data_IF_457622800125
#
_entry.id   IF_457622800125
#
_cell.length_a   1.000
_cell.length_b   1.000
_cell.length_c   1.000
_cell.angle_alpha   90.00
_cell.angle_beta   90.00
_cell.angle_gamma   90.00
#
_symmetry.space_group_name_H-M   'P 1'
#
loop_
_entity.id
_entity.type
_entity.pdbx_description
1 polymer ?
#
# COMPACT_ATOMS: atom_id res chain seq x y z
N UNK A 1 34.45 55.37 25.43
CA UNK A 1 36.18 55.54 25.41
C UNK A 1 36.38 56.19 24.05
N UNK A 2 36.39 57.50 23.46
CA UNK A 2 36.92 57.52 22.34
C UNK A 2 36.47 57.31 21.18
N UNK A 3 35.59 58.46 20.42
CA UNK A 3 35.77 59.90 19.91
C UNK A 3 36.98 60.00 18.86
N UNK A 4 36.36 60.43 17.74
CA UNK A 4 37.32 61.57 16.65
C UNK A 4 36.85 61.17 15.52
N UNK A 5 37.33 61.56 14.57
CA UNK A 5 36.13 62.85 13.82
C UNK A 5 35.97 63.08 12.62
N UNK A 6 35.21 63.89 12.24
CA UNK A 6 35.28 64.88 11.22
C UNK A 6 36.85 65.37 10.26
N UNK A 7 36.07 65.36 8.89
CA UNK A 7 36.57 66.21 8.12
C UNK A 7 35.54 66.38 6.67
N UNK A 8 35.43 67.60 6.65
CA UNK A 8 34.92 68.55 5.72
C UNK A 8 35.78 68.83 4.45
N UNK A 9 35.84 68.89 3.65
CA UNK A 9 35.94 69.95 2.50
C UNK A 9 35.14 70.26 1.37
N UNK A 10 34.77 71.40 0.87
CA UNK A 10 34.10 72.38 0.52
C UNK A 10 35.12 72.75 -0.17
N UNK A 11 34.87 72.62 -1.85
CA UNK A 11 35.83 73.72 -2.63
C UNK A 11 34.78 73.79 -3.72
N UNK A 12 34.03 75.39 -4.12
CA UNK A 12 33.54 75.86 -5.31
C UNK A 12 34.41 76.46 -5.66
N UNK A 13 34.12 76.15 -7.57
CA UNK A 13 34.84 77.40 -8.47
C UNK A 13 33.90 77.12 -9.86
N UNK A 14 32.78 77.87 -10.20
CA UNK A 14 32.54 79.14 -10.63
C UNK A 14 32.86 78.99 -12.70
N UNK A 15 32.40 79.17 -13.63
CA UNK A 15 32.91 79.80 -14.73
C UNK A 15 31.83 79.74 -15.70
N UNK A 16 30.89 80.32 -15.81
CA UNK A 16 30.58 81.00 -17.05
C UNK A 16 30.75 80.11 -18.77
N UNK A 17 29.73 80.47 -19.82
CA UNK A 17 29.92 81.07 -20.77
C UNK A 17 29.12 80.21 -21.79
N UNK A 18 27.94 80.87 -22.12
CA UNK A 18 27.63 81.06 -23.89
C UNK A 18 27.12 80.11 -24.46
N UNK A 19 25.71 80.24 -24.96
CA UNK A 19 25.32 80.70 -26.18
C UNK A 19 24.16 80.17 -26.76
N UNK A 20 23.33 80.59 -27.55
CA UNK A 20 21.86 80.12 -27.54
C UNK A 20 21.36 79.67 -28.82
N UNK A 21 20.59 79.00 -29.47
CA UNK A 21 20.06 78.87 -30.60
C UNK A 21 19.68 77.92 -31.84
N UNK A 22 19.21 77.27 -32.55
CA UNK A 22 17.97 78.01 -32.42
C UNK A 22 17.16 76.23 -32.81
N UNK A 23 15.84 76.10 -32.11
CA UNK A 23 14.81 75.58 -32.60
C UNK A 23 15.01 74.79 -34.15
N UNK A 24 14.80 73.63 -34.02
CA UNK A 24 14.23 72.86 -34.72
C UNK A 24 13.28 71.69 -34.56
N UNK A 25 12.02 71.13 -35.28
CA UNK A 25 11.64 70.03 -35.44
C UNK A 25 11.01 69.48 -34.39
N UNK A 26 9.51 69.90 -33.94
CA UNK A 26 8.85 68.54 -33.30
C UNK A 26 8.27 67.20 -34.26
N UNK A 27 9.26 66.40 -34.43
CA UNK A 27 8.49 65.48 -34.71
C UNK A 27 8.08 64.65 -33.58
N UNK A 28 6.30 64.59 -33.52
CA UNK A 28 6.00 64.05 -32.73
C UNK A 28 5.74 62.14 -33.09
N UNK A 29 6.87 61.76 -32.63
CA UNK A 29 6.81 60.29 -32.14
C UNK A 29 5.41 59.80 -31.35
N UNK A 30 4.93 59.10 -32.03
CA UNK A 30 3.88 58.55 -30.97
C UNK A 30 4.59 56.80 -30.32
N UNK A 31 4.90 57.54 -29.10
CA UNK A 31 5.37 56.99 -27.85
C UNK A 31 4.62 55.50 -27.94
N UNK A 32 4.27 54.23 -28.67
CA UNK A 32 3.80 53.02 -28.00
C UNK A 32 4.08 52.89 -27.23
N UNK A 33 3.73 52.43 -25.90
CA UNK A 33 4.03 51.35 -24.98
C UNK A 33 5.40 50.91 -25.72
N UNK A 34 6.37 50.35 -24.94
CA UNK A 34 7.42 49.39 -24.89
C UNK A 34 6.69 47.83 -25.41
N UNK A 35 6.64 47.28 -25.99
CA UNK A 35 6.05 46.24 -26.10
C UNK A 35 7.52 44.65 -26.18
N UNK A 36 7.40 43.81 -25.00
CA UNK A 36 7.91 43.16 -24.59
C UNK A 36 8.06 41.96 -24.72
N UNK A 37 9.10 41.35 -25.67
CA UNK A 37 8.98 40.26 -26.76
C UNK A 37 9.14 38.93 -25.36
N UNK A 38 8.21 37.95 -24.97
CA UNK A 38 8.03 36.98 -23.81
C UNK A 38 7.45 35.80 -24.47
N UNK A 39 8.12 34.52 -23.80
CA UNK A 39 7.70 33.36 -24.91
C UNK A 39 6.58 32.79 -23.76
N UNK A 40 5.57 32.24 -24.43
CA UNK A 40 4.28 32.27 -23.65
C UNK A 40 3.80 30.24 -23.90
N UNK A 41 3.06 29.57 -22.73
CA UNK A 41 2.39 28.56 -23.35
C UNK A 41 1.17 28.75 -23.00
N UNK A 42 0.46 27.42 -23.44
CA UNK A 42 -1.02 27.54 -23.16
C UNK A 42 -1.30 26.49 -21.85
N UNK A 43 -1.98 27.14 -21.18
CA UNK A 43 -2.43 26.20 -19.93
C UNK A 43 -3.48 25.23 -20.55
N UNK A 44 -3.12 23.75 -20.30
CA UNK A 44 -3.83 22.49 -21.24
C UNK A 44 -4.57 22.16 -19.96
N UNK A 45 -5.40 20.81 -20.29
CA UNK A 45 -6.10 19.84 -19.56
C UNK A 45 -5.09 18.43 -19.69
N UNK A 46 -4.89 18.30 -18.34
CA UNK A 46 -4.03 16.78 -18.21
C UNK A 46 -4.44 15.95 -16.96
N UNK A 47 -4.20 14.20 -17.34
CA UNK A 47 -4.22 13.87 -15.90
C UNK A 47 -3.37 13.79 -15.16
N UNK A 48 -3.92 14.17 -13.71
CA UNK A 48 -2.70 14.61 -12.63
C UNK A 48 -3.16 13.40 -11.48
N UNK A 49 -2.51 12.70 -11.09
CA UNK A 49 -2.49 11.19 -10.44
C UNK A 49 -1.91 12.07 -8.99
N UNK A 50 -2.61 12.19 -7.87
CA UNK A 50 -1.71 12.32 -6.46
C UNK A 50 -1.72 11.17 -5.90
N UNK A 51 -0.37 11.08 -5.32
CA UNK A 51 0.04 9.57 -4.83
C UNK A 51 0.29 10.21 -3.26
N UNK A 52 0.05 9.32 -2.68
CA UNK A 52 0.29 9.10 -1.48
C UNK A 52 2.02 8.02 -1.32
N UNK A 53 2.49 8.58 -0.56
CA UNK A 53 4.13 7.86 -0.54
C UNK A 53 4.51 7.35 0.88
N UNK A 54 4.66 5.74 0.73
CA UNK A 54 4.50 5.31 1.93
C UNK A 54 6.04 3.95 2.01
N UNK A 55 6.22 3.43 3.03
CA UNK A 55 7.18 2.26 3.27
C UNK A 55 6.78 1.16 4.23
N UNK A 56 7.15 0.09 3.51
CA UNK A 56 6.62 -0.99 4.21
C UNK A 56 7.33 -2.27 3.93
N UNK A 57 6.41 -3.18 4.21
CA UNK A 57 7.30 -4.94 3.59
C UNK A 57 6.21 -5.79 2.88
N UNK A 58 6.54 -6.90 2.11
CA UNK A 58 5.78 -7.68 1.59
C UNK A 58 5.48 -8.70 3.09
N UNK A 59 4.42 -9.02 3.02
CA UNK A 59 3.85 -9.95 3.97
C UNK A 59 3.34 -11.43 3.18
N UNK A 60 2.73 -12.32 3.71
CA UNK A 60 2.15 -13.57 3.11
C UNK A 60 0.54 -13.00 4.03
N UNK A 61 -0.51 -13.86 2.94
CA UNK A 61 -1.58 -12.92 3.11
C UNK A 61 -1.94 -14.24 4.00
N UNK A 62 -1.16 -15.30 4.40
CA UNK A 62 -1.47 -16.48 5.74
C UNK A 62 -0.09 -16.90 6.12
N UNK A 63 0.34 -17.03 7.26
CA UNK A 63 1.66 -17.50 7.81
C UNK A 63 1.63 -18.03 9.11
N UNK A 64 1.95 -19.58 9.04
CA UNK A 64 1.46 -20.40 10.63
C UNK A 64 2.81 -20.85 10.87
N UNK A 65 2.84 -21.14 11.98
CA UNK A 65 4.21 -22.01 12.71
C UNK A 65 3.43 -23.63 12.46
N UNK A 66 3.44 -24.43 11.97
CA UNK A 66 3.09 -25.43 12.18
C UNK A 66 3.80 -26.58 13.75
N UNK A 67 2.66 -27.15 14.60
CA UNK A 67 2.75 -27.92 15.07
C UNK A 67 2.19 -29.17 15.44
N UNK A 68 1.97 -30.31 15.95
CA UNK A 68 1.41 -31.43 16.05
C UNK A 68 0.36 -30.89 17.14
N UNK A 69 -0.44 -31.53 17.52
CA UNK A 69 -1.76 -31.25 17.98
C UNK A 69 -1.53 -33.00 18.84
N UNK A 70 -1.08 -33.99 18.66
CA UNK A 70 -1.04 -35.12 19.83
C UNK A 70 0.65 -35.47 19.41
N UNK A 71 0.94 -35.80 20.97
CA UNK A 71 2.17 -35.96 21.08
C UNK A 71 2.71 -37.53 20.51
N UNK A 72 3.71 -37.36 20.18
CA UNK A 72 4.89 -38.79 19.81
C UNK A 72 6.41 -38.60 19.06
N UNK A 73 6.10 -39.77 18.82
CA UNK A 73 7.65 -39.60 17.81
C UNK A 73 7.59 -39.68 16.60
N UNK A 74 8.24 -38.75 15.92
CA UNK A 74 8.02 -38.52 14.11
C UNK A 74 8.58 -39.82 13.74
N UNK A 75 7.71 -40.85 12.77
CA UNK A 75 7.88 -41.67 12.00
C UNK A 75 8.34 -41.68 10.52
N UNK A 76 7.83 -40.76 10.40
CA UNK A 76 7.48 -40.04 8.63
C UNK A 76 7.45 -38.71 8.26
N UNK A 77 8.60 -38.26 7.20
CA UNK A 77 8.29 -36.90 6.72
C UNK A 77 7.93 -37.02 5.44
N UNK A 78 6.60 -36.28 5.46
CA UNK A 78 5.82 -36.70 3.84
C UNK A 78 6.42 -35.05 2.95
N UNK A 79 6.52 -34.18 3.38
CA UNK A 79 6.75 -33.05 2.64
C UNK A 79 8.17 -32.64 2.69
N UNK A 80 9.05 -32.11 2.04
CA UNK A 80 10.39 -31.71 1.43
C UNK A 80 10.13 -30.31 2.19
N UNK A 81 11.51 -28.98 2.78
CA UNK A 81 11.42 -28.21 2.88
C UNK A 81 11.60 -27.10 1.94
N UNK A 82 10.88 -26.05 1.83
CA UNK A 82 10.50 -25.32 0.81
C UNK A 82 9.52 -26.05 -0.68
N UNK A 83 9.18 -26.89 -0.60
CA UNK A 83 8.19 -27.59 -1.49
C UNK A 83 6.93 -27.20 -1.37
N UNK A 84 6.01 -26.65 -2.35
CA UNK A 84 5.07 -26.15 -2.48
C UNK A 84 3.43 -27.37 -2.16
N UNK A 85 2.90 -27.14 -1.02
CA UNK A 85 1.61 -28.38 -0.76
C UNK A 85 0.30 -27.63 -1.34
N UNK A 86 -0.49 -28.30 -0.85
CA UNK A 86 -1.71 -27.91 -1.24
C UNK A 86 -2.62 -28.20 0.24
N UNK A 87 -3.39 -27.47 0.64
CA UNK A 87 -4.65 -27.90 1.56
C UNK A 87 -4.88 -29.83 1.49
N UNK A 88 -4.19 -30.29 3.20
CA UNK A 88 -4.97 -31.41 3.46
C UNK A 88 -3.91 -32.30 3.10
N UNK A 89 -2.56 -31.36 2.79
CA UNK A 89 -1.71 -32.85 2.06
C UNK A 89 -1.29 -33.10 3.66
N UNK A 90 -1.08 -34.02 3.88
CA UNK A 90 0.37 -34.44 4.76
C UNK A 90 1.55 -34.29 4.99
N UNK A 91 2.13 -33.79 5.79
CA UNK A 91 3.64 -33.09 5.95
C UNK A 91 4.02 -33.96 6.68
N UNK A 92 3.98 -34.20 7.97
CA UNK A 92 4.56 -35.16 9.31
C UNK A 92 3.73 -36.32 9.89
N UNK A 93 4.32 -37.69 9.77
CA UNK A 93 3.21 -38.44 10.61
C UNK A 93 3.71 -38.85 12.03
N UNK A 94 3.20 -38.84 12.84
CA UNK A 94 3.68 -39.24 14.46
C UNK A 94 3.14 -40.38 14.74
N UNK A 95 3.84 -41.35 15.38
CA UNK A 95 3.62 -43.16 15.54
C UNK A 95 1.72 -43.36 16.63
N UNK A 96 1.56 -43.70 15.45
CA UNK A 96 0.10 -43.76 15.41
C UNK A 96 0.05 -45.67 15.96
N UNK A 97 1.09 -46.08 16.50
CA UNK A 97 0.41 -47.33 16.80
C UNK A 97 -0.45 -48.01 17.67
N UNK A 98 0.01 -47.18 19.22
CA UNK A 98 -0.47 -46.45 20.28
C UNK A 98 -2.60 -46.98 20.15
N UNK A 99 -2.32 -45.72 19.29
CA UNK A 99 -3.79 -45.35 19.23
C UNK A 99 -4.51 -46.45 17.90
N UNK A 100 -3.97 -46.57 17.05
CA UNK A 100 -4.57 -47.81 16.17
C UNK A 100 -4.83 -49.05 17.20
N UNK A 101 -4.18 -49.36 18.62
CA UNK A 101 -4.22 -50.39 19.08
C UNK A 101 -5.73 -50.37 20.08
N UNK A 102 -5.73 -48.75 20.32
CA UNK A 102 -7.35 -48.36 21.21
C UNK A 102 -8.15 -47.96 20.18
N UNK A 103 -8.16 -47.78 19.31
CA UNK A 103 -9.66 -47.54 17.87
C UNK A 103 -9.72 -48.95 17.81
N UNK A 104 -9.56 -50.10 17.68
CA UNK A 104 -9.09 -51.13 17.53
C UNK A 104 -10.22 -51.74 18.88
N UNK A 105 -9.56 -51.84 20.04
CA UNK A 105 -10.52 -52.02 21.42
C UNK A 105 -11.77 -51.18 21.33
N UNK A 106 -11.93 -50.17 20.89
CA UNK A 106 -13.14 -49.31 21.07
C UNK A 106 -14.10 -49.59 20.71
N UNK A 107 -13.56 -50.17 19.07
CA UNK A 107 -14.72 -50.30 17.84
C UNK A 107 -15.61 -51.75 18.50
N UNK A 108 -14.59 -52.48 19.32
CA UNK A 108 -15.28 -53.64 19.27
C UNK A 108 -16.32 -53.76 21.26
N UNK A 109 -15.87 -52.53 22.00
CA UNK A 109 -16.57 -52.04 22.62
C UNK A 109 -17.97 -51.58 21.94
N UNK A 110 -17.68 -50.54 21.28
CA UNK A 110 -19.39 -50.18 20.52
C UNK A 110 -19.84 -51.30 19.95
N UNK A 111 -19.26 -52.36 19.48
CA UNK A 111 -20.25 -53.29 18.61
C UNK A 111 -21.21 -54.25 19.54
N UNK A 112 -20.15 -54.54 20.61
CA UNK A 112 -20.83 -54.93 21.98
C UNK A 112 -21.64 -54.55 22.42
N UNK A 113 -21.86 -53.15 22.62
CA UNK A 113 -22.42 -52.30 23.13
C UNK A 113 -24.18 -51.80 22.53
N UNK A 114 -24.22 -51.72 20.92
CA UNK A 114 -24.84 -51.76 19.56
C UNK A 114 -25.52 -53.27 19.80
N UNK A 115 -24.88 -54.72 20.09
CA UNK A 115 -25.28 -55.95 19.93
C UNK A 115 -26.44 -55.67 20.87
N UNK A 116 -25.68 -55.10 22.36
CA UNK A 116 -26.98 -55.34 23.31
C UNK A 116 -28.08 -54.30 23.29
N UNK A 117 -27.69 -53.36 22.52
CA UNK A 117 -28.99 -52.28 22.27
C UNK A 117 -30.26 -53.25 21.78
N UNK A 118 -29.84 -53.95 20.16
CA UNK A 118 -30.52 -54.33 19.78
C UNK A 118 -31.20 -55.54 19.93
N UNK A 119 -30.40 -56.45 20.72
CA UNK A 119 -31.01 -57.68 21.80
C UNK A 119 -32.42 -56.95 22.36
N UNK A 120 -31.77 -55.98 23.36
CA UNK A 120 -32.96 -55.48 24.66
C UNK A 120 -33.89 -54.89 23.67
N UNK A 121 -33.93 -54.11 22.50
CA UNK A 121 -34.92 -53.47 21.29
C UNK A 121 -36.08 -54.99 20.91
N UNK A 122 -35.09 -56.23 20.52
CA UNK A 122 -35.79 -57.14 19.95
C UNK A 122 -36.90 -57.77 21.28
N UNK A 123 -36.43 -57.90 22.63
CA UNK A 123 -36.85 -58.31 23.55
C UNK A 123 -38.43 -57.19 24.09
N UNK A 124 -38.00 -55.78 23.95
CA UNK A 124 -38.70 -55.28 24.04
C UNK A 124 -40.05 -55.04 23.46
N UNK A 125 -39.89 -55.33 21.97
CA UNK A 125 -41.25 -55.54 20.90
C UNK A 125 -42.22 -57.09 21.44
N UNK A 126 -41.22 -57.40 21.62
CA UNK A 126 -41.87 -59.59 22.07
C UNK A 126 -42.38 -58.99 24.40
N UNK A 127 -42.25 -57.67 24.39
CA UNK A 127 -42.66 -57.46 26.18
C UNK A 127 -42.05 -58.36 27.26
N UNK A 128 -40.87 -59.07 27.00
CA UNK A 128 -40.09 -59.27 27.49
C UNK A 128 -38.55 -58.65 28.19
N UNK A 129 -38.47 -57.29 28.14
CA UNK A 129 -37.25 -56.23 28.88
C UNK A 129 -38.63 -54.90 29.42
N UNK A 130 -37.63 -54.14 30.23
CA UNK A 130 -38.46 -52.56 30.39
C UNK A 130 -37.96 -51.72 30.01
N UNK A 131 -38.58 -50.68 29.67
CA UNK A 131 -37.97 -49.33 29.12
C UNK A 131 -37.31 -48.51 29.59
N UNK A 132 -36.66 -49.34 31.10
CA UNK A 132 -35.72 -48.51 31.68
C UNK A 132 -34.44 -49.72 31.20
N UNK A 133 -34.60 -50.70 30.86
CA UNK A 133 -33.11 -51.55 29.98
C UNK A 133 -33.16 -50.95 28.72
N UNK A 134 -33.63 -50.49 28.07
CA UNK A 134 -34.05 -50.28 26.39
C UNK A 134 -32.75 -48.33 26.56
N UNK A 135 -33.75 -47.73 27.62
CA UNK A 135 -33.16 -46.27 27.71
C UNK A 135 -31.33 -46.53 28.37
N UNK A 136 -31.26 -47.65 29.22
CA UNK A 136 -29.72 -47.75 30.01
C UNK A 136 -29.02 -48.58 28.74
N UNK A 137 -29.07 -49.41 27.77
CA UNK A 137 -28.59 -50.16 26.53
C UNK A 137 -28.01 -48.89 25.38
N UNK A 138 -29.20 -47.72 25.75
CA UNK A 138 -29.08 -46.55 24.25
C UNK A 138 -28.30 -46.13 24.83
N UNK A 139 -27.87 -45.41 26.41
CA UNK A 139 -27.06 -44.23 27.00
C UNK A 139 -25.29 -45.16 26.92
N UNK A 140 -25.52 -46.79 26.99
CA UNK A 140 -24.31 -47.19 27.16
C UNK A 140 -23.89 -47.61 25.39
N UNK A 141 -24.82 -47.30 24.25
CA UNK A 141 -24.34 -47.43 22.87
C UNK A 141 -23.70 -46.25 22.58
N UNK A 142 -24.34 -44.99 22.82
CA UNK A 142 -24.11 -43.64 22.89
C UNK A 142 -22.56 -42.94 23.49
N UNK A 143 -22.77 -44.29 24.44
CA UNK A 143 -20.96 -43.51 25.17
C UNK A 143 -20.24 -44.19 24.60
N UNK A 144 -20.32 -45.62 24.45
CA UNK A 144 -19.21 -46.50 23.47
C UNK A 144 -18.96 -45.55 22.19
N UNK A 145 -19.96 -45.26 20.91
CA UNK A 145 -19.63 -44.32 19.88
C UNK A 145 -18.85 -43.05 20.16
N UNK A 146 -19.55 -42.16 21.05
CA UNK A 146 -18.69 -41.31 21.49
C UNK A 146 -17.08 -41.08 21.76
N UNK A 147 -16.70 -42.62 22.55
CA UNK A 147 -15.11 -42.68 23.22
C UNK A 147 -14.56 -43.34 21.64
N UNK A 148 -15.40 -43.80 20.97
CA UNK A 148 -14.63 -44.75 19.44
C UNK A 148 -14.49 -43.20 18.70
N UNK A 149 -15.47 -42.11 18.75
CA UNK A 149 -15.09 -41.11 17.85
C UNK A 149 -13.90 -39.91 17.85
N UNK A 150 -14.09 -39.76 19.72
CA UNK A 150 -12.77 -39.13 20.37
C UNK A 150 -11.41 -39.72 20.05
N UNK A 151 -11.05 -41.11 20.46
CA UNK A 151 -10.11 -41.62 19.62
C UNK A 151 -9.61 -41.43 18.20
N UNK A 152 -10.55 -41.94 17.58
CA UNK A 152 -10.56 -41.91 15.99
C UNK A 152 -9.47 -40.30 15.23
N UNK A 153 -10.85 -39.15 16.16
CA UNK A 153 -9.95 -37.85 15.77
C UNK A 153 -8.65 -37.48 16.42
N UNK A 154 -8.21 -38.10 17.41
CA UNK A 154 -6.96 -38.57 18.07
C UNK A 154 -5.52 -39.10 17.20
N UNK A 155 -6.37 -40.50 16.33
CA UNK A 155 -5.77 -41.33 15.45
C UNK A 155 -5.48 -40.41 13.92
N UNK A 156 -6.48 -39.37 13.79
CA UNK A 156 -6.14 -38.85 12.57
C UNK A 156 -5.41 -37.52 12.54
N UNK A 157 -5.00 -37.01 13.81
CA UNK A 157 -4.68 -35.96 14.30
C UNK A 157 -3.14 -36.49 13.78
N UNK A 158 -2.61 -37.45 14.19
CA UNK A 158 -1.11 -38.15 14.11
C UNK A 158 -0.35 -38.02 12.92
N UNK A 159 -1.53 -37.68 11.86
CA UNK A 159 -1.14 -37.25 10.52
C UNK A 159 -0.97 -35.41 10.78
N UNK A 160 -0.10 -34.68 10.46
CA UNK A 160 0.08 -33.34 10.38
C UNK A 160 -0.25 -33.07 8.55
N UNK A 161 -0.96 -31.82 8.78
CA UNK A 161 -1.61 -31.75 7.61
C UNK A 161 -1.41 -30.43 7.39
N UNK A 162 -1.10 -29.84 5.94
CA UNK A 162 -1.05 -28.42 5.99
C UNK A 162 -3.17 -27.92 5.81
N UNK A 163 -3.01 -26.66 6.68
CA UNK A 163 -4.20 -26.40 6.63
C UNK A 163 -5.40 -25.32 5.53
N UNK A 164 -3.68 -24.86 4.97
CA UNK A 164 -4.22 -24.31 3.44
C UNK A 164 -2.98 -24.52 2.47
N UNK A 165 -3.16 -24.30 1.35
CA UNK A 165 -1.95 -23.98 0.10
C UNK A 165 -1.55 -23.37 0.77
N UNK A 166 0.48 -23.64 0.17
CA UNK A 166 1.05 -22.59 0.42
C UNK A 166 2.57 -23.30 0.36
N UNK A 167 3.90 -22.89 0.74
CA UNK A 167 5.24 -23.23 0.73
C UNK A 167 5.60 -23.48 2.48
N UNK A 168 6.21 -24.72 2.61
CA UNK A 168 6.94 -25.25 3.57
C UNK A 168 8.02 -24.45 3.98
N UNK A 169 8.84 -24.12 4.98
CA UNK A 169 10.07 -23.35 5.77
C UNK A 169 10.72 -24.26 5.93
N UNK A 170 11.58 -23.60 6.48
CA UNK A 170 12.95 -24.79 7.08
C UNK A 170 11.87 -25.92 8.23
N UNK A 171 12.64 -26.86 7.68
CA UNK A 171 11.98 -28.02 8.88
C UNK A 171 13.22 -28.00 10.10
N UNK A 172 12.23 -27.83 11.14
CA UNK A 172 13.27 -27.73 12.56
C UNK A 172 13.04 -29.14 13.52
N UNK A 173 12.52 -30.24 12.92
CA UNK A 173 12.35 -31.38 13.52
C UNK A 173 13.10 -32.73 12.76
N UNK A 174 13.94 -33.57 13.03
CA UNK A 174 14.53 -34.49 12.60
C UNK A 174 13.07 -36.05 12.66
N UNK A 175 13.56 -37.11 11.67
CA UNK A 175 12.77 -38.30 11.59
C UNK A 175 13.39 -39.28 13.58
N UNK A 176 12.47 -39.65 14.09
CA UNK A 176 13.07 -40.26 15.54
C UNK A 176 12.79 -39.25 16.48
N UNK A 177 12.12 -38.17 16.16
CA UNK A 177 12.53 -36.77 17.42
C UNK A 177 10.89 -36.97 18.05
N UNK A 178 11.13 -36.88 19.62
CA UNK A 178 9.94 -36.76 19.90
C UNK A 178 9.08 -35.52 20.26
N UNK A 179 8.40 -35.42 19.82
CA UNK A 179 7.19 -33.71 19.30
C UNK A 179 6.03 -33.85 20.51
N UNK A 180 5.55 -32.42 20.78
CA UNK A 180 4.68 -31.83 21.69
C UNK A 180 3.93 -31.14 20.89
N UNK A 181 3.07 -30.64 21.62
CA UNK A 181 2.01 -29.34 21.25
C UNK A 181 3.00 -28.26 21.25
N UNK A 182 3.59 -27.97 21.90
CA UNK A 182 4.90 -27.10 21.94
C UNK A 182 5.90 -26.69 20.96
N UNK A 183 6.33 -27.97 20.29
CA UNK A 183 7.35 -28.29 19.55
C UNK A 183 6.97 -27.70 17.55
N UNK A 184 7.47 -26.58 17.64
CA UNK A 184 7.62 -25.99 15.87
C UNK A 184 8.11 -27.09 15.32
N UNK A 185 7.50 -27.72 14.15
CA UNK A 185 7.77 -28.19 13.11
C UNK A 185 8.36 -27.99 11.69
N UNK A 186 7.90 -26.72 11.42
CA UNK A 186 8.11 -26.12 10.24
C UNK A 186 6.81 -24.90 10.16
N UNK A 187 7.37 -23.88 9.47
CA UNK A 187 6.61 -23.09 9.47
C UNK A 187 5.75 -23.10 7.28
N UNK A 188 4.19 -22.88 7.67
CA UNK A 188 3.77 -22.93 6.30
C UNK A 188 3.09 -21.46 5.70
N UNK A 189 2.98 -21.09 4.55
CA UNK A 189 2.66 -19.55 4.13
C UNK A 189 2.36 -19.41 2.49
N UNK A 190 1.59 -18.36 2.34
CA UNK A 190 0.63 -18.26 1.32
C UNK A 190 2.22 -17.63 0.22
N UNK A 191 2.32 -17.78 -0.98
CA UNK A 191 3.07 -16.92 -2.00
C UNK A 191 2.36 -16.43 -3.14
N UNK A 192 1.54 -17.00 -3.57
CA UNK A 192 0.51 -15.89 -4.04
C UNK A 192 -1.03 -16.46 -3.91
N UNK A 193 -1.76 -15.57 -3.37
CA UNK A 193 -1.02 -13.85 -3.60
C UNK A 193 -0.11 -13.46 -2.39
N UNK A 194 0.22 -12.30 -2.45
CA UNK A 194 1.05 -11.55 -1.44
C UNK A 194 0.34 -10.22 -0.43
N UNK A 195 0.29 -9.80 0.37
CA UNK A 195 0.47 -8.35 0.86
C UNK A 195 1.41 -7.48 0.98
N UNK A 196 1.23 -6.58 0.21
CA UNK A 196 2.25 -5.43 0.28
C UNK A 196 1.36 -4.76 2.12
N UNK A 197 2.23 -4.37 3.11
CA UNK A 197 1.83 -3.59 4.38
C UNK A 197 2.74 -2.78 4.26
N UNK A 198 1.84 -1.58 4.64
CA UNK A 198 2.76 -0.23 4.93
C UNK A 198 1.67 0.87 5.65
N UNK A 199 2.46 1.80 6.26
CA UNK A 199 1.54 2.66 7.15
C UNK A 199 1.77 3.95 5.99
N UNK A 200 0.84 4.66 6.10
CA UNK A 200 -0.22 5.80 5.80
C UNK A 200 -0.07 6.96 6.99
N UNK A 201 0.31 8.17 7.04
CA UNK A 201 0.19 8.94 8.06
C UNK A 201 -1.43 9.92 8.13
N UNK A 202 -1.77 10.06 9.35
CA UNK A 202 -3.22 9.98 9.75
C UNK A 202 -3.95 10.99 9.16
N UNK A 203 -3.43 12.23 8.55
CA UNK A 203 -3.59 13.13 7.60
C UNK A 203 -4.24 12.98 6.29
N UNK A 204 -3.82 11.68 5.87
CA UNK A 204 -4.51 10.78 4.63
C UNK A 204 -5.68 10.17 5.13
N UNK A 205 -5.99 10.24 6.46
CA UNK A 205 -6.95 9.15 6.63
C UNK A 205 -8.58 9.04 5.97
N UNK A 206 -8.97 9.96 5.55
CA UNK A 206 -10.28 10.69 4.83
C UNK A 206 -10.05 10.12 3.61
N UNK A 207 -8.89 9.84 3.02
CA UNK A 207 -8.05 9.89 1.30
C UNK A 207 -8.52 7.98 1.33
N UNK A 208 -8.53 7.63 2.74
CA UNK A 208 -7.95 5.94 2.01
C UNK A 208 -9.35 5.17 2.14
N UNK A 209 -9.25 4.33 1.24
CA UNK A 209 -10.68 3.62 0.71
C UNK A 209 -10.21 1.97 0.11
N UNK A 210 -11.08 1.36 0.46
CA UNK A 210 -10.93 -0.43 -0.36
C UNK A 210 -10.75 -0.03 -1.44
N UNK A 211 -10.31 -0.74 -2.38
CA UNK A 211 -9.98 -0.89 -3.86
C UNK A 211 -9.39 0.33 -4.71
N UNK A 212 -8.55 0.91 -3.68
CA UNK A 212 -7.42 2.15 -4.23
C UNK A 212 -6.13 1.15 -4.60
N UNK A 213 -6.20 1.38 -6.22
CA UNK A 213 -4.52 1.19 -6.72
C UNK A 213 -3.46 1.50 -6.20
N UNK A 214 -2.47 0.53 -5.83
CA UNK A 214 -0.94 0.59 -5.07
C UNK A 214 0.30 0.45 -6.36
N UNK A 215 1.14 1.20 -6.18
CA UNK A 215 2.28 0.87 -7.06
C UNK A 215 3.49 0.52 -6.26
N UNK A 216 4.18 -0.40 -6.38
CA UNK A 216 5.52 -0.08 -5.85
C UNK A 216 6.45 -0.86 -6.00
N UNK A 217 7.59 -0.74 -5.60
CA UNK A 217 8.76 -1.03 -6.14
C UNK A 217 9.83 -1.68 -4.83
N UNK A 218 10.40 -2.46 -5.19
CA UNK A 218 10.81 -3.88 -3.95
C UNK A 218 12.65 -3.27 -4.16
N UNK A 219 13.43 -2.86 -2.89
CA UNK A 219 14.81 -2.66 -3.32
C UNK A 219 15.60 -3.48 -3.90
N UNK A 220 14.90 -5.12 -3.66
CA UNK A 220 15.54 -6.06 -3.86
C UNK A 220 15.35 -6.41 -5.72
N UNK A 221 14.44 -5.75 -6.39
CA UNK A 221 14.23 -5.83 -7.82
C UNK A 221 14.03 -4.10 -8.63
N UNK A 222 14.84 -3.56 -8.53
CA UNK A 222 15.11 -2.17 -8.70
C UNK A 222 14.54 -1.48 -10.19
N UNK A 223 14.02 -3.00 -11.21
CA UNK A 223 13.84 -2.14 -12.58
C UNK A 223 12.11 -2.89 -13.06
N UNK A 224 11.83 -3.34 -11.55
CA UNK A 224 10.36 -4.06 -11.55
C UNK A 224 9.35 -3.19 -10.49
N UNK A 225 8.26 -2.21 -11.57
CA UNK A 225 7.54 -2.43 -10.77
C UNK A 225 6.02 -3.17 -10.66
N UNK A 226 5.46 -3.24 -9.16
CA UNK A 226 4.41 -4.03 -9.17
C UNK A 226 3.01 -3.39 -8.87
N UNK A 227 2.16 -3.91 -8.95
CA UNK A 227 0.81 -3.36 -9.01
C UNK A 227 -0.40 -4.23 -7.91
N UNK A 228 -0.71 -3.52 -7.83
CA UNK A 228 -1.70 -4.19 -6.13
C UNK A 228 -3.27 -3.34 -5.76
N UNK A 229 -3.86 -3.64 -5.34
CA UNK A 229 -4.89 -3.23 -5.11
C UNK A 229 -5.30 -3.50 -3.16
N UNK A 230 -5.64 -2.21 -2.65
CA UNK A 230 -5.65 -1.64 -0.92
C UNK A 230 -7.26 -3.02 -0.60
N UNK A 231 -6.79 -3.94 -0.01
CA UNK A 231 -7.58 -4.73 0.64
C UNK A 231 -8.35 -4.74 2.35
N UNK A 232 -7.37 -3.96 3.01
CA UNK A 232 -7.48 -3.88 4.28
C UNK A 232 -6.90 -2.34 4.43
N UNK A 233 -7.46 -1.81 5.09
CA UNK A 233 -7.26 -0.35 6.33
C UNK A 233 -8.05 -0.62 7.47
N UNK A 234 -6.84 -0.21 8.25
CA UNK A 234 -6.90 -0.22 10.07
C UNK A 234 -7.75 0.86 10.62
N UNK A 235 -8.53 0.58 10.97
CA UNK A 235 -9.42 1.74 11.31
C UNK A 235 -8.94 2.20 13.03
N UNK A 236 -7.84 1.96 13.31
CA UNK A 236 -7.24 2.39 14.49
C UNK A 236 -6.01 3.13 13.19
N UNK A 237 -5.26 4.17 14.34
CA UNK A 237 -4.62 5.15 14.11
C UNK A 237 -3.55 4.36 15.47
N UNK A 238 -2.44 4.09 15.21
CA UNK A 238 -1.19 3.24 16.21
C UNK A 238 -0.55 4.63 16.33
N UNK A 239 -0.24 4.97 17.80
CA UNK A 239 0.34 5.96 18.41
C UNK A 239 1.77 5.07 18.79
N UNK A 240 2.74 6.01 19.01
CA UNK A 240 2.46 7.35 18.79
C UNK A 240 3.33 8.19 17.70
N UNK A 241 3.63 7.41 16.49
CA UNK A 241 3.47 7.48 15.01
C UNK A 241 2.68 8.17 14.51
N UNK A 242 1.56 8.16 15.03
CA UNK A 242 0.27 8.92 14.00
C UNK A 242 -0.04 7.94 12.09
N UNK A 243 0.14 6.96 12.16
CA UNK A 243 0.18 5.95 11.37
C UNK A 243 -1.10 5.46 11.31
N UNK A 244 -1.87 5.34 10.24
CA UNK A 244 -2.63 4.06 9.41
C UNK A 244 -1.66 3.24 9.23
N UNK A 245 -2.48 1.50 9.26
CA UNK A 245 -1.93 0.50 9.00
C UNK A 245 -2.86 -0.03 7.42
N UNK A 246 -2.37 0.10 6.16
CA UNK A 246 -2.82 -0.07 4.93
C UNK A 246 -2.15 -1.48 4.18
N UNK A 247 -2.88 -2.37 3.91
CA UNK A 247 -2.37 -3.33 3.52
C UNK A 247 -3.10 -3.83 1.77
N UNK A 248 -2.16 -4.15 0.81
CA UNK A 248 -2.67 -4.21 -0.55
C UNK A 248 -2.61 -5.47 -1.06
N UNK A 249 -3.18 -6.24 -1.63
CA UNK A 249 -3.11 -7.34 -2.11
C UNK A 249 -2.41 -7.56 -3.23
N UNK A 250 -1.67 -8.61 -3.82
CA UNK A 250 -0.14 -8.16 -4.63
C UNK A 250 -0.39 -9.97 -5.47
N UNK A 251 -0.56 -9.88 -6.50
CA UNK A 251 -0.28 -11.40 -7.15
C UNK A 251 1.00 -11.41 -7.54
N UNK A 252 1.65 -12.49 -7.36
CA UNK A 252 2.80 -13.31 -7.32
C UNK A 252 3.24 -14.21 -8.15
N UNK A 253 2.92 -14.61 -9.14
CA UNK A 253 2.86 -15.77 -9.76
C UNK A 253 4.08 -16.46 -10.47
N UNK A 254 5.05 -15.27 -10.57
CA UNK A 254 6.29 -15.58 -10.73
C UNK A 254 7.48 -16.13 -9.42
N UNK A 255 6.53 -15.86 -7.93
CA UNK A 255 6.91 -16.05 -6.91
C UNK A 255 8.24 -15.12 -6.77
N UNK A 256 8.90 -14.13 -6.97
CA UNK A 256 9.80 -13.09 -6.57
C UNK A 256 9.57 -12.59 -5.29
N UNK A 257 8.50 -12.21 -5.14
CA UNK A 257 8.05 -11.68 -3.78
C UNK A 257 8.13 -12.23 -2.59
N UNK A 258 9.09 -12.47 -1.61
CA UNK A 258 8.89 -13.09 -0.67
C UNK A 258 8.76 -12.12 0.33
N UNK A 259 7.59 -12.63 1.54
CA UNK A 259 7.93 -12.63 2.74
C UNK A 259 8.69 -11.90 3.55
N UNK A 260 8.58 -10.41 4.20
CA UNK A 260 10.17 -9.66 4.95
C UNK A 260 10.86 -8.41 3.74
N UNK A 261 10.32 -8.53 2.05
CA UNK A 261 10.91 -8.00 1.37
C UNK A 261 10.50 -6.03 1.14
N UNK A 262 11.46 -5.25 1.85
CA UNK A 262 11.00 -3.94 2.05
C UNK A 262 10.57 -3.21 0.42
N UNK A 263 9.27 -2.70 0.70
CA UNK A 263 8.63 -1.97 0.01
C UNK A 263 8.37 -0.58 -0.22
N UNK A 264 8.66 0.10 -1.38
CA UNK A 264 8.31 1.55 -1.44
C UNK A 264 7.19 1.82 -1.99
N UNK A 265 6.23 2.60 -1.50
CA UNK A 265 4.70 1.88 -1.94
C UNK A 265 4.24 3.61 -2.31
N UNK A 266 3.76 3.65 -3.79
CA UNK A 266 2.89 4.79 -3.79
C UNK A 266 1.38 4.95 -3.80
N UNK A 267 0.11 4.80 -3.26
CA UNK A 267 -0.85 4.53 -3.08
C UNK A 267 -1.94 5.90 -3.90
N UNK A 268 -2.37 5.65 -4.80
CA UNK A 268 -3.34 6.55 -5.46
C UNK A 268 -4.15 7.28 -4.83
N UNK A 269 -4.15 8.29 -4.29
CA UNK A 269 -5.06 9.25 -3.38
C UNK A 269 -5.96 9.65 -4.65
N UNK A 270 -6.07 10.40 -5.50
CA UNK A 270 -6.97 11.15 -6.19
C UNK A 270 -6.28 10.99 -7.82
N UNK A 271 -7.54 10.74 -8.63
CA UNK A 271 -7.41 11.15 -10.30
C UNK A 271 -8.12 12.56 -10.30
N UNK A 272 -7.54 13.08 -11.11
CA UNK A 272 -8.08 14.30 -11.72
C UNK A 272 -7.84 14.56 -12.94
N UNK A 273 -8.84 13.89 -13.84
CA UNK A 273 -8.71 13.70 -15.29
C UNK A 273 -8.84 14.72 -16.59
N UNK A 274 -9.04 16.04 -15.51
CA UNK A 274 -9.48 17.36 -16.18
C UNK A 274 -8.37 18.34 -15.36
N UNK A 275 -7.31 18.41 -14.77
CA UNK A 275 -6.69 19.50 -14.10
C UNK A 275 -6.02 20.30 -15.00
N UNK A 276 -5.88 21.92 -14.56
CA UNK A 276 -5.51 22.57 -15.86
C UNK A 276 -3.85 22.29 -14.92
N UNK A 277 -3.25 22.41 -15.86
CA UNK A 277 -1.48 22.19 -15.89
C UNK A 277 -1.11 23.27 -16.50
N UNK A 278 0.42 23.68 -16.29
CA UNK A 278 1.04 24.85 -16.97
C UNK A 278 2.50 24.41 -16.46
N UNK A 279 3.37 24.66 -17.57
CA UNK A 279 4.64 24.12 -16.96
C UNK A 279 5.21 24.89 -15.92
N UNK A 280 6.54 24.17 -15.01
CA UNK A 280 6.83 25.02 -13.98
C UNK A 280 7.53 26.29 -13.82
N UNK A 281 8.00 26.62 -15.52
CA UNK A 281 8.72 27.66 -15.66
C UNK A 281 7.97 29.21 -15.39
N UNK A 282 6.65 28.68 -15.56
CA UNK A 282 5.42 29.89 -15.40
C UNK A 282 5.46 30.30 -14.14
N UNK A 283 5.47 29.88 -12.90
CA UNK A 283 5.16 29.72 -11.87
C UNK A 283 6.61 30.92 -10.98
N UNK A 284 5.98 31.61 -10.30
CA UNK A 284 7.20 32.85 -9.59
C UNK A 284 7.03 32.66 -8.07
N UNK A 285 7.24 32.24 -7.50
CA UNK A 285 7.18 32.33 -6.09
C UNK A 285 8.09 33.77 -5.50
N UNK A 286 6.77 34.34 -5.41
CA UNK A 286 6.87 35.67 -4.35
C UNK A 286 6.44 35.95 -2.72
N UNK A 287 6.94 36.05 -2.16
CA UNK A 287 6.55 36.68 -0.57
C UNK A 287 5.51 35.48 -0.07
N UNK A 288 6.17 34.17 -0.55
CA UNK A 288 5.02 33.28 -0.08
C UNK A 288 3.99 32.67 -0.08
N UNK A 289 3.52 33.61 -1.59
CA UNK A 289 2.72 33.28 -2.57
C UNK A 289 2.75 33.17 -3.74
N UNK A 290 2.01 31.86 -4.84
CA UNK A 290 2.92 31.41 -6.05
C UNK A 290 1.60 32.71 -7.04
N UNK A 291 2.60 32.94 -8.06
CA UNK A 291 1.91 33.70 -9.13
C UNK A 291 2.14 33.33 -10.19
N UNK A 292 1.41 33.81 -11.18
CA UNK A 292 1.66 33.54 -13.16
C UNK A 292 1.73 34.44 -13.59
N UNK A 293 1.93 35.13 -14.98
CA UNK A 293 1.48 36.30 -15.96
C UNK A 293 1.04 35.30 -16.97
N UNK A 294 -0.37 36.21 -16.68
CA UNK A 294 -1.39 35.57 -17.99
C UNK A 294 -1.58 36.82 -19.13
N UNK A 295 -1.68 36.60 -20.17
CA UNK A 295 -1.85 37.17 -21.11
C UNK A 295 -2.95 37.35 -21.66
N UNK A 296 -3.91 38.51 -21.67
CA UNK A 296 -5.08 38.82 -22.08
C UNK A 296 -5.16 40.18 -23.07
N UNK A 297 -5.72 40.27 -24.07
CA UNK A 297 -5.49 41.09 -24.94
C UNK A 297 -4.26 41.81 -25.22
N UNK A 298 -3.48 41.33 -25.41
CA UNK A 298 -1.56 41.52 -25.76
C UNK A 298 -0.98 42.57 -24.46
N UNK A 299 -1.46 42.36 -23.16
CA UNK A 299 -1.10 43.02 -21.82
C UNK A 299 -0.88 41.61 -20.50
N UNK A 300 0.10 41.72 -20.25
CA UNK A 300 0.69 41.19 -18.89
C UNK A 300 -0.29 41.20 -17.46
N UNK A 301 -0.60 40.27 -17.18
CA UNK A 301 -1.00 40.19 -15.66
C UNK A 301 -1.21 39.46 -14.68
N UNK A 302 -0.42 39.88 -13.75
CA UNK A 302 0.24 39.00 -12.45
C UNK A 302 -0.87 38.53 -11.93
N UNK A 303 -1.43 37.15 -11.98
CA UNK A 303 -2.23 36.54 -11.32
C UNK A 303 -2.15 35.54 -10.12
N UNK A 304 -2.43 35.62 -8.75
CA UNK A 304 -1.90 34.76 -7.92
C UNK A 304 -2.79 33.32 -7.91
N UNK A 305 -2.27 32.47 -7.62
CA UNK A 305 -2.53 30.77 -8.14
C UNK A 305 -2.45 30.17 -6.96
N UNK A 306 -3.61 29.10 -6.84
CA UNK A 306 -2.66 27.67 -5.61
C UNK A 306 -2.47 27.12 -6.70
N UNK A 307 -1.26 26.77 -6.52
CA UNK A 307 -0.80 24.89 -7.06
C UNK A 307 -1.25 23.87 -6.42
N UNK A 308 -1.43 23.01 -7.11
CA UNK A 308 -1.34 21.21 -7.24
C UNK A 308 -0.75 20.38 -6.96
N UNK A 309 -0.25 19.54 -7.61
CA UNK A 309 0.14 18.55 -8.05
C UNK A 309 1.44 19.19 -9.35
N UNK A 310 2.91 18.20 -8.62
CA UNK A 310 3.86 18.64 -9.54
C UNK A 310 4.01 17.28 -10.76
N UNK A 311 4.29 17.42 -11.70
CA UNK A 311 4.11 16.53 -12.81
C UNK A 311 5.38 16.64 -13.47
N UNK A 312 6.50 15.53 -14.62
CA UNK A 312 7.70 15.96 -14.90
C UNK A 312 7.31 17.17 -15.80
N UNK A 313 7.93 18.54 -15.71
CA UNK A 313 8.10 19.67 -16.41
C UNK A 313 6.61 20.56 -16.26
N UNK A 314 5.57 20.23 -15.58
CA UNK A 314 4.41 20.66 -15.40
C UNK A 314 4.12 20.97 -13.89
N UNK A 315 3.11 21.58 -13.13
CA UNK A 315 2.66 21.64 -12.26
C UNK A 315 0.91 22.47 -12.49
N UNK A 316 0.33 21.47 -11.28
CA UNK A 316 -0.98 21.74 -11.46
C UNK A 316 -1.61 23.06 -10.71
N UNK A 317 -2.74 23.75 -11.64
CA UNK A 317 -3.03 25.23 -11.27
C UNK A 317 -4.56 24.86 -10.47
N UNK A 318 -4.68 24.74 -9.24
CA UNK A 318 -5.82 24.25 -8.62
C UNK A 318 -7.03 25.75 -9.10
N UNK A 319 -6.41 27.28 -8.93
CA UNK A 319 -7.18 28.19 -8.54
C UNK A 319 -6.32 29.46 -9.46
N UNK A 320 -6.84 30.29 -10.36
CA UNK A 320 -6.43 31.40 -10.65
C UNK A 320 -6.13 31.12 -12.36
N UNK A 321 -5.66 30.02 -12.95
CA UNK A 321 -5.80 30.07 -14.96
C UNK A 321 -6.52 29.13 -15.03
N UNK A 322 -7.04 29.37 -16.15
CA UNK A 322 -8.34 28.44 -17.08
C UNK A 322 -7.66 27.61 -18.45
N UNK A 323 -8.30 26.55 -18.65
CA UNK A 323 -7.66 25.75 -20.24
C UNK A 323 -7.62 26.95 -20.84
N UNK A 324 -6.46 26.93 -21.66
CA UNK A 324 -6.37 27.92 -22.70
C UNK A 324 -6.30 28.92 -22.81
N UNK A 325 -6.00 29.70 -21.49
CA UNK A 325 -5.10 30.49 -21.29
C UNK A 325 -3.44 30.50 -21.29
N UNK A 326 -3.05 31.68 -22.11
CA UNK A 326 -1.65 31.93 -22.19
C UNK A 326 -0.71 32.57 -21.12
N UNK A 327 0.50 31.72 -20.09
CA UNK A 327 0.98 31.87 -19.29
C UNK A 327 2.10 32.39 -19.78
N UNK A 328 2.82 33.42 -19.29
CA UNK A 328 4.33 33.08 -19.55
C UNK A 328 5.41 32.41 -18.74
N UNK A 329 6.05 32.03 -20.04
CA UNK A 329 7.06 31.24 -19.48
C UNK A 329 8.73 31.41 -19.55
N UNK A 330 8.44 32.62 -19.99
CA UNK A 330 9.87 33.32 -20.44
C UNK A 330 10.19 34.79 -20.70
N UNK A 331 11.40 35.29 -20.27
CA UNK A 331 11.04 37.15 -20.31
C UNK A 331 10.21 37.49 -18.69
N UNK A 332 10.00 36.68 -18.08
CA UNK A 332 9.00 37.30 -16.48
C UNK A 332 9.89 38.34 -15.89
N UNK A 333 11.19 38.44 -15.96
CA UNK A 333 12.18 39.71 -15.43
C UNK A 333 11.71 40.85 -15.51
N UNK A 334 11.06 41.49 -16.54
CA UNK A 334 10.89 42.61 -17.32
C UNK A 334 9.37 43.04 -17.26
N UNK A 335 8.34 42.12 -16.97
CA UNK A 335 7.31 42.24 -16.86
C UNK A 335 6.96 43.28 -15.71
N UNK A 336 5.51 43.85 -15.58
CA UNK A 336 5.01 45.09 -14.77
C UNK A 336 3.63 44.66 -15.05
N UNK A 337 2.55 44.92 -13.72
CA UNK A 337 1.40 45.13 -14.42
C UNK A 337 0.55 46.10 -15.46
N UNK A 338 -0.32 45.17 -16.47
CA UNK A 338 -0.58 45.63 -18.09
C UNK A 338 0.41 46.14 -19.15
N UNK A 339 1.49 45.35 -18.54
CA UNK A 339 2.89 45.28 -19.62
C UNK A 339 2.23 44.66 -21.50
N UNK A 340 2.61 45.52 -21.98
CA UNK A 340 2.23 45.12 -23.38
C UNK A 340 3.48 44.65 -23.92
N UNK A 341 2.51 43.07 -24.15
CA UNK A 341 3.91 42.19 -24.51
C UNK A 341 3.54 41.60 -26.23
N UNK A 342 4.53 41.30 -27.08
CA UNK A 342 4.26 39.80 -27.90
C UNK A 342 4.84 38.82 -27.80
N UNK A 343 3.73 37.63 -27.49
CA UNK A 343 3.58 36.56 -27.16
C UNK A 343 4.55 35.60 -28.15
N UNK A 344 5.70 35.35 -27.91
CA UNK A 344 5.87 34.05 -29.10
C UNK A 344 5.34 32.97 -27.86
N UNK A 345 4.59 32.00 -28.42
CA UNK A 345 4.20 30.52 -28.62
C UNK A 345 5.10 29.26 -28.27
N UNK A 346 5.83 28.89 -27.18
CA UNK A 346 6.39 27.77 -27.27
C UNK A 346 5.60 26.84 -27.44
N UNK A 347 6.03 25.95 -27.73
CA UNK A 347 5.44 24.34 -27.65
C UNK A 347 6.34 23.64 -26.71
N UNK A 348 6.43 23.41 -25.49
CA UNK A 348 7.07 22.77 -24.99
C UNK A 348 6.41 21.19 -24.96
N UNK A 349 6.98 20.54 -25.57
CA UNK A 349 6.43 18.84 -25.82
C UNK A 349 6.99 18.36 -24.82
N UNK A 350 6.27 17.01 -24.61
CA UNK A 350 5.90 16.07 -23.60
C UNK A 350 7.56 15.56 -23.13
#
# INVERSE_FOLDING_TARGET
>A
MKTRSVMVLAAAFVGCGGEASPAGGAAGGGGGAPVFPVDVAVARTDTVIETIRATGAIEAVQAIELRPEVEGRIVEILAREGTEVVEGTGLFKIDDSQLKAQVARLEAERDLATQALRRTSELIERNASSAADLEQAEANARSAEAQLELQQIRLERTVVRAPFSGVTGVRLVSLGDYVTSATRLTTLQTVDPQRAGFTVAERYAERLRLGQAVTFAVAALPDRQFTGTVDFVDPRVELPARTITVKARVRNPTRVLKPGMFVDVSLVSEVRPQAVVVPEDAVLPVSGADYVWVISDGAATRREVTLGVRIPGFVEIQQGVTAGEQVVVGGLERLFEGAQVRANVVERGE
#
